data_IF_202202548863
#
_entry.id   IF_202202548863
#
_cell.length_a   1.000
_cell.length_b   1.000
_cell.length_c   1.000
_cell.angle_alpha   90.00
_cell.angle_beta   90.00
_cell.angle_gamma   90.00
#
_symmetry.space_group_name_H-M   'P 1'
#
loop_
_entity.id
_entity.type
_entity.pdbx_description
1 polymer ?
#
# COMPACT_ATOMS: atom_id res chain seq x y z
N UNK A 1 9.90 26.00 -5.15
CA UNK A 1 9.66 24.85 -4.48
C UNK A 1 9.33 24.33 -5.62
N UNK A 2 10.58 22.62 -5.89
CA UNK A 2 10.36 21.86 -7.00
C UNK A 2 8.81 21.57 -7.27
N UNK A 3 8.48 21.84 -8.71
CA UNK A 3 7.10 21.50 -9.02
C UNK A 3 7.46 20.20 -10.31
N UNK A 4 6.79 19.05 -10.18
CA UNK A 4 6.35 18.09 -11.27
C UNK A 4 5.14 17.67 -11.83
N UNK A 5 5.29 17.45 -12.81
CA UNK A 5 3.70 16.87 -13.61
C UNK A 5 4.28 15.61 -14.09
N UNK A 6 3.18 14.93 -13.87
CA UNK A 6 3.04 13.49 -14.31
C UNK A 6 2.47 13.62 -15.37
N UNK A 7 2.36 12.67 -17.17
CA UNK A 7 1.86 12.41 -17.39
C UNK A 7 1.86 10.54 -18.15
N UNK A 8 0.59 10.28 -17.82
CA UNK A 8 0.31 8.80 -18.17
C UNK A 8 -0.10 8.53 -19.85
N UNK A 9 0.11 7.66 -20.23
CA UNK A 9 -0.17 7.99 -21.91
C UNK A 9 -0.64 6.14 -22.36
N UNK A 10 -2.02 6.20 -22.81
CA UNK A 10 -2.56 4.74 -22.65
C UNK A 10 -4.35 4.94 -23.03
N UNK A 11 -4.90 4.48 -23.65
CA UNK A 11 -5.95 4.13 -23.76
C UNK A 11 -6.75 3.54 -22.85
N UNK A 12 -6.11 2.18 -22.20
CA UNK A 12 -6.46 1.21 -21.54
C UNK A 12 -6.60 2.04 -20.16
N UNK A 13 -6.06 3.45 -19.78
CA UNK A 13 -6.03 3.91 -18.57
C UNK A 13 -7.07 4.54 -18.46
N UNK A 14 -7.56 5.33 -19.75
CA UNK A 14 -8.65 6.34 -20.12
C UNK A 14 -9.72 5.49 -20.06
N UNK A 15 -9.95 4.01 -20.88
CA UNK A 15 -11.40 3.44 -20.33
C UNK A 15 -11.75 2.49 -19.42
N UNK A 16 -10.45 2.93 -18.28
CA UNK A 16 -10.80 1.64 -17.16
C UNK A 16 -10.37 0.45 -17.09
N UNK A 17 -9.63 0.37 -18.38
CA UNK A 17 -9.18 -1.58 -17.93
C UNK A 17 -7.64 -1.51 -17.40
N UNK A 18 -7.39 -1.01 -16.97
CA UNK A 18 -6.16 -0.34 -15.89
C UNK A 18 -6.30 0.13 -15.35
N UNK A 19 -5.78 0.14 -13.74
CA UNK A 19 -5.46 1.29 -13.06
C UNK A 19 -3.99 1.97 -13.21
N UNK A 20 -3.61 3.06 -13.14
CA UNK A 20 -2.57 4.34 -13.36
C UNK A 20 -2.23 3.20 -11.87
N UNK A 21 -0.94 2.63 -11.80
CA UNK A 21 -0.10 2.39 -10.75
C UNK A 21 1.09 3.19 -10.51
N UNK A 22 1.52 3.42 -12.36
CA UNK A 22 2.54 4.35 -12.27
C UNK A 22 2.83 5.54 -12.12
N UNK A 23 1.58 6.08 -12.32
CA UNK A 23 1.79 7.74 -11.72
C UNK A 23 1.96 7.97 -9.83
N UNK A 24 1.28 6.58 -9.37
CA UNK A 24 0.81 6.48 -7.81
C UNK A 24 2.50 6.51 -7.43
N UNK A 25 3.27 5.45 -8.15
CA UNK A 25 4.48 5.07 -7.57
C UNK A 25 5.27 6.64 -7.93
N UNK A 26 5.31 6.92 -9.20
CA UNK A 26 6.29 8.36 -9.29
C UNK A 26 6.08 9.44 -8.24
N UNK A 27 5.09 9.80 -8.05
CA UNK A 27 4.71 10.32 -7.43
C UNK A 27 4.55 10.31 -5.95
N UNK A 28 5.02 8.94 -5.30
CA UNK A 28 5.26 8.65 -3.88
C UNK A 28 6.74 8.80 -4.15
N UNK A 29 7.79 8.37 -5.10
CA UNK A 29 9.24 8.45 -4.92
C UNK A 29 9.45 9.77 -5.01
N UNK A 30 8.90 11.08 -5.95
CA UNK A 30 9.02 12.29 -6.17
C UNK A 30 9.05 13.23 -4.80
N UNK A 31 7.80 13.05 -4.10
CA UNK A 31 7.40 13.12 -2.51
C UNK A 31 9.12 13.12 -1.64
N UNK A 32 9.07 11.91 -1.63
CA UNK A 32 10.12 11.58 -0.90
C UNK A 32 11.29 12.42 -0.55
N UNK A 33 11.72 12.93 -2.01
CA UNK A 33 12.87 14.20 -2.17
C UNK A 33 12.55 15.23 -2.25
N UNK A 34 11.24 15.37 -1.70
CA UNK A 34 11.08 17.06 -2.01
C UNK A 34 10.34 18.07 -3.21
N UNK A 35 10.08 17.07 -4.03
CA UNK A 35 9.82 17.48 -5.19
C UNK A 35 7.53 17.34 -4.93
N UNK A 36 6.87 18.72 -5.46
CA UNK A 36 6.17 18.48 -5.52
C UNK A 36 5.42 18.10 -6.93
N UNK A 37 4.59 16.93 -6.67
CA UNK A 37 3.61 16.97 -7.67
C UNK A 37 2.51 17.92 -8.15
N UNK A 38 2.08 18.59 -8.88
CA UNK A 38 0.94 19.56 -8.94
C UNK A 38 0.20 19.11 -9.72
N UNK A 39 0.53 18.00 -11.03
CA UNK A 39 -0.65 17.97 -11.77
C UNK A 39 -0.31 16.31 -12.22
N UNK A 40 -1.11 15.05 -12.47
CA UNK A 40 -1.16 14.45 -12.74
C UNK A 40 -2.60 13.96 -14.31
N UNK A 41 -1.94 13.58 -15.28
CA UNK A 41 -2.38 13.81 -16.40
C UNK A 41 -2.78 12.44 -17.16
N UNK A 42 -3.71 11.95 -17.54
CA UNK A 42 -3.85 11.05 -18.36
C UNK A 42 -4.19 10.77 -19.97
N UNK A 43 -3.71 10.60 -20.96
CA UNK A 43 -3.80 11.09 -22.52
C UNK A 43 -3.80 9.84 -23.03
N UNK A 44 -4.57 9.81 -24.38
CA UNK A 44 -4.49 8.87 -25.09
C UNK A 44 -3.35 8.76 -25.66
N UNK A 45 -3.08 7.57 -27.27
CA UNK A 45 -2.18 7.55 -27.69
C UNK A 45 -2.48 7.76 -28.68
N UNK A 46 -2.37 9.60 -28.69
CA UNK A 46 -2.95 10.44 -29.78
C UNK A 46 -1.65 11.16 -29.81
N UNK A 47 -1.31 12.14 -30.76
CA UNK A 47 -0.19 12.84 -31.49
C UNK A 47 -0.31 14.28 -30.98
N UNK A 48 -1.92 14.67 -31.48
CA UNK A 48 -1.97 15.93 -30.62
C UNK A 48 -2.14 16.46 -29.29
N UNK A 49 -2.90 15.35 -28.78
CA UNK A 49 -2.91 15.28 -26.96
C UNK A 49 -1.63 15.21 -26.32
N UNK A 50 -0.82 14.53 -26.88
CA UNK A 50 0.62 14.49 -26.32
C UNK A 50 1.70 15.84 -26.24
N UNK A 51 1.35 16.20 -27.71
CA UNK A 51 1.54 17.83 -28.34
C UNK A 51 1.10 18.40 -27.16
N UNK A 52 0.21 19.07 -26.81
CA UNK A 52 -0.61 20.16 -26.59
C UNK A 52 -0.24 19.60 -24.92
N UNK A 53 0.01 18.18 -24.48
CA UNK A 53 0.31 18.23 -23.36
C UNK A 53 1.42 18.91 -22.97
N UNK A 54 2.36 18.33 -23.78
CA UNK A 54 3.87 18.81 -23.80
C UNK A 54 4.03 20.28 -23.65
N UNK A 55 3.23 21.21 -24.41
CA UNK A 55 3.20 22.50 -24.63
C UNK A 55 2.77 23.06 -23.23
N UNK A 56 1.55 23.05 -22.97
CA UNK A 56 0.96 23.31 -21.76
C UNK A 56 2.11 22.93 -20.32
N UNK A 57 3.00 22.56 -20.33
CA UNK A 57 3.69 21.69 -19.49
C UNK A 57 4.99 22.56 -19.30
N UNK A 58 5.43 23.03 -20.39
CA UNK A 58 6.99 23.48 -20.54
C UNK A 58 7.07 25.28 -20.38
N UNK A 59 8.16 25.23 -18.90
CA UNK A 59 8.05 26.76 -18.76
C UNK A 59 7.14 26.64 -17.18
N UNK A 60 5.82 25.80 -17.33
CA UNK A 60 4.90 25.71 -15.85
C UNK A 60 5.82 24.62 -14.71
N UNK A 61 6.62 23.94 -14.92
CA UNK A 61 6.73 22.54 -14.16
C UNK A 61 8.10 22.45 -14.59
N UNK A 62 8.88 22.30 -13.41
CA UNK A 62 10.26 22.08 -13.78
C UNK A 62 10.67 20.68 -14.13
N UNK A 63 10.16 20.16 -13.53
CA UNK A 63 9.95 18.20 -13.71
C UNK A 63 8.48 17.77 -15.05
N UNK A 64 8.70 17.52 -15.92
CA UNK A 64 7.58 16.22 -16.58
C UNK A 64 8.58 15.29 -16.75
N UNK A 65 7.61 14.08 -16.49
CA UNK A 65 7.49 12.64 -16.42
C UNK A 65 6.76 12.17 -17.33
N UNK A 66 6.90 11.66 -18.57
CA UNK A 66 5.84 10.71 -19.20
C UNK A 66 6.17 9.40 -19.05
N UNK A 67 4.92 8.55 -18.66
CA UNK A 67 5.26 7.09 -19.28
C UNK A 67 4.06 6.48 -20.19
N UNK A 68 4.35 5.46 -20.79
CA UNK A 68 3.67 5.04 -21.74
C UNK A 68 4.22 5.60 -23.35
N UNK A 69 4.33 4.33 -24.61
CA UNK A 69 4.02 5.02 -25.72
C UNK A 69 5.56 4.89 -26.09
N UNK A 70 6.00 4.22 -25.80
CA UNK A 70 7.70 3.65 -26.14
C UNK A 70 7.91 2.38 -26.38
N UNK A 71 6.80 1.52 -27.09
CA UNK A 71 6.99 0.07 -27.00
C UNK A 71 7.39 0.37 -28.77
N UNK A 72 7.39 -0.96 -29.07
CA UNK A 72 7.82 -1.53 -30.20
C UNK A 72 6.54 -1.35 -31.44
N UNK A 73 5.36 -1.12 -31.19
CA UNK A 73 3.93 -1.15 -31.69
C UNK A 73 3.71 -0.08 -32.48
N UNK A 74 2.79 0.43 -33.66
CA UNK A 74 2.63 1.33 -33.87
C UNK A 74 1.80 2.38 -33.42
N UNK A 75 1.24 1.82 -32.04
CA UNK A 75 0.39 2.78 -31.10
C UNK A 75 1.45 3.76 -30.28
N UNK A 76 2.86 3.30 -30.14
CA UNK A 76 4.01 3.23 -29.42
C UNK A 76 4.55 5.12 -30.05
N UNK A 77 3.74 6.08 -30.37
CA UNK A 77 4.13 7.19 -30.81
C UNK A 77 5.01 8.24 -29.76
N UNK A 78 5.69 7.74 -28.59
CA UNK A 78 6.09 8.99 -27.80
C UNK A 78 7.59 9.64 -28.40
N UNK A 79 8.10 8.65 -28.86
CA UNK A 79 9.59 8.90 -29.64
C UNK A 79 9.31 9.80 -30.59
N UNK A 80 8.19 9.64 -31.78
CA UNK A 80 8.13 11.19 -32.87
C UNK A 80 7.36 11.98 -32.16
N UNK A 81 6.86 11.78 -31.05
CA UNK A 81 6.27 13.21 -31.15
C UNK A 81 7.15 13.38 -29.76
N UNK A 82 8.04 13.23 -29.27
CA UNK A 82 9.19 13.76 -28.91
C UNK A 82 10.33 14.51 -29.65
N UNK A 83 10.74 14.12 -30.77
CA UNK A 83 11.43 14.46 -31.72
C UNK A 83 10.47 16.13 -32.12
N UNK A 84 9.28 15.74 -32.76
CA UNK A 84 8.78 16.75 -33.45
C UNK A 84 8.30 18.03 -32.22
N UNK A 85 8.23 17.88 -31.20
CA UNK A 85 8.22 19.10 -29.96
C UNK A 85 9.49 19.84 -29.57
N UNK A 86 10.76 18.90 -29.73
CA UNK A 86 12.19 19.23 -29.45
C UNK A 86 12.47 19.87 -30.27
N UNK A 87 12.12 19.78 -31.77
CA UNK A 87 12.75 20.05 -32.91
C UNK A 87 13.77 19.43 -33.29
N UNK A 88 13.78 18.62 -33.22
CA UNK A 88 14.87 16.59 -33.17
C UNK A 88 14.64 15.77 -34.00
N UNK A 89 15.60 15.02 -34.35
CA UNK A 89 15.61 13.90 -35.32
C UNK A 89 15.75 12.23 -34.82
N UNK A 90 15.14 11.24 -35.06
CA UNK A 90 15.48 9.85 -34.68
C UNK A 90 16.97 9.81 -35.32
N UNK A 91 17.99 9.26 -34.31
CA UNK A 91 19.53 8.46 -34.51
C UNK A 91 19.10 7.03 -34.39
N UNK A 92 20.19 6.64 -34.86
CA UNK A 92 20.41 5.06 -34.43
C UNK A 92 21.45 5.00 -33.21
N UNK A 93 21.15 4.33 -32.72
CA UNK A 93 22.10 4.17 -31.25
C UNK A 93 22.92 3.04 -31.34
N UNK A 94 24.09 2.25 -31.14
CA UNK A 94 24.32 1.02 -31.59
C UNK A 94 24.90 0.45 -30.37
N UNK A 95 25.35 1.33 -29.05
CA UNK A 95 25.22 1.10 -27.61
C UNK A 95 24.03 0.24 -27.46
N UNK A 96 22.80 1.29 -27.28
CA UNK A 96 21.04 0.22 -27.43
C UNK A 96 21.05 -0.57 -27.89
N UNK A 97 21.34 -1.00 -29.30
CA UNK A 97 21.28 -2.08 -30.15
C UNK A 97 21.72 -3.10 -29.56
N UNK A 98 23.37 -2.96 -29.50
CA UNK A 98 24.19 -4.58 -28.20
C UNK A 98 23.26 -4.31 -27.34
N UNK A 99 22.41 -3.96 -26.36
CA UNK A 99 21.58 -3.95 -25.25
C UNK A 99 20.57 -4.46 -25.60
N UNK A 100 20.36 -4.75 -26.66
CA UNK A 100 18.09 -5.21 -26.82
C UNK A 100 19.01 -6.62 -27.41
N UNK A 101 20.18 -6.89 -28.01
CA UNK A 101 20.34 -8.25 -28.71
C UNK A 101 21.05 -8.70 -27.70
N UNK A 102 21.48 -8.56 -26.94
CA UNK A 102 21.97 -9.00 -24.94
C UNK A 102 20.68 -9.55 -24.29
N UNK A 103 19.49 -8.47 -24.44
CA UNK A 103 18.84 -8.88 -23.57
C UNK A 103 17.92 -9.80 -24.42
N UNK A 104 17.72 -10.14 -25.93
CA UNK A 104 17.01 -11.33 -26.40
C UNK A 104 17.85 -12.34 -26.44
N UNK A 105 19.10 -12.44 -26.61
CA UNK A 105 19.90 -13.45 -26.67
C UNK A 105 19.45 -13.88 -24.63
N UNK A 106 19.59 -13.46 -23.93
CA UNK A 106 19.69 -13.92 -22.80
C UNK A 106 18.45 -14.57 -21.86
N UNK A 107 17.11 -13.63 -22.32
CA UNK A 107 15.44 -13.91 -22.22
C UNK A 107 14.60 -14.27 -22.99
N UNK A 108 14.61 -13.92 -24.14
CA UNK A 108 14.05 -14.43 -25.27
C UNK A 108 14.02 -15.71 -26.29
N UNK A 109 13.77 -16.90 -26.47
CA UNK A 109 13.85 -18.02 -26.81
C UNK A 109 13.65 -17.61 -28.57
N UNK A 110 13.38 -16.54 -29.13
CA UNK A 110 13.06 -15.93 -30.50
C UNK A 110 14.40 -14.42 -30.99
N UNK A 111 14.57 -14.91 -32.25
CA UNK A 111 15.76 -14.01 -32.85
C UNK A 111 14.63 -12.79 -32.86
N UNK A 112 15.64 -11.52 -32.63
CA UNK A 112 15.52 -10.12 -32.94
C UNK A 112 14.76 -10.00 -34.11
N UNK A 113 13.65 -9.31 -33.73
CA UNK A 113 13.04 -8.91 -35.64
C UNK A 113 13.29 -6.97 -35.65
N UNK A 114 12.93 -7.03 -36.86
CA UNK A 114 13.11 -5.74 -37.17
C UNK A 114 12.53 -4.32 -35.92
N UNK A 115 11.20 -4.43 -35.84
CA UNK A 115 10.13 -3.82 -34.84
C UNK A 115 11.55 -3.34 -33.60
N UNK A 116 12.04 -4.53 -32.66
CA UNK A 116 12.95 -4.50 -31.59
C UNK A 116 14.10 -3.80 -31.97
N UNK A 117 15.21 -3.79 -33.21
CA UNK A 117 15.90 -3.45 -33.52
C UNK A 117 15.62 -1.74 -33.89
N UNK A 118 14.34 -1.43 -34.44
CA UNK A 118 13.69 -0.22 -34.33
C UNK A 118 13.72 0.76 -33.09
N UNK A 119 13.53 -0.18 -32.09
CA UNK A 119 13.85 0.13 -30.78
C UNK A 119 15.42 0.93 -30.14
N UNK A 120 16.48 0.98 -31.35
CA UNK A 120 17.57 1.72 -30.99
C UNK A 120 17.52 2.77 -31.67
N UNK A 121 16.62 3.37 -32.52
CA UNK A 121 16.28 4.70 -32.76
C UNK A 121 15.90 5.62 -31.80
N UNK A 122 16.48 6.78 -31.21
CA UNK A 122 16.02 7.46 -30.59
C UNK A 122 16.98 9.05 -30.85
N UNK A 123 15.74 9.49 -30.20
CA UNK A 123 16.16 11.30 -30.36
C UNK A 123 17.18 11.54 -29.83
N UNK A 124 18.55 12.35 -31.08
CA UNK A 124 19.72 12.96 -31.13
C UNK A 124 19.89 13.63 -30.10
N UNK A 125 19.16 14.74 -29.37
CA UNK A 125 19.14 15.57 -28.41
C UNK A 125 19.22 14.71 -26.90
N UNK A 126 18.12 13.51 -26.77
CA UNK A 126 18.05 13.07 -25.60
C UNK A 126 19.32 12.23 -24.96
N UNK A 127 19.58 12.67 -23.68
CA UNK A 127 20.52 11.83 -22.98
C UNK A 127 19.48 10.54 -22.32
N UNK A 128 20.08 9.36 -23.13
CA UNK A 128 19.63 7.74 -22.62
C UNK A 128 19.32 7.63 -21.21
N UNK A 129 18.15 6.88 -20.45
CA UNK A 129 18.10 6.55 -19.09
C UNK A 129 18.07 5.01 -19.32
N UNK A 130 19.30 4.52 -19.08
CA UNK A 130 19.29 2.84 -19.04
C UNK A 130 17.90 2.02 -18.52
N UNK A 131 17.46 0.96 -19.32
CA UNK A 131 16.39 0.02 -19.28
C UNK A 131 16.71 -1.16 -18.81
N UNK A 132 17.14 -1.57 -18.15
CA UNK A 132 18.11 -3.14 -17.55
C UNK A 132 16.90 -3.97 -17.87
N UNK A 133 16.03 -3.80 -17.82
CA UNK A 133 14.63 -4.81 -17.99
C UNK A 133 13.95 -5.01 -19.12
N UNK A 134 14.14 -4.35 -19.96
CA UNK A 134 13.01 -4.00 -21.40
C UNK A 134 14.19 -3.17 -22.23
N UNK A 135 13.66 -3.33 -23.53
CA UNK A 135 13.99 -2.86 -25.01
C UNK A 135 14.03 -1.12 -25.06
N UNK A 136 12.47 -0.86 -24.60
CA UNK A 136 12.55 0.63 -24.56
C UNK A 136 13.62 1.96 -23.35
N UNK A 137 14.31 2.19 -24.49
CA UNK A 137 14.94 3.47 -23.07
C UNK A 137 14.09 4.22 -22.66
N UNK A 138 14.88 4.90 -21.67
CA UNK A 138 13.96 5.93 -20.75
C UNK A 138 14.57 7.30 -22.00
N UNK A 139 14.39 8.52 -21.96
CA UNK A 139 15.00 9.75 -22.87
C UNK A 139 14.67 10.56 -21.95
N UNK A 140 15.60 11.48 -21.76
CA UNK A 140 15.45 12.80 -21.11
C UNK A 140 16.08 14.05 -21.89
N UNK A 141 15.51 15.27 -21.90
CA UNK A 141 15.60 16.35 -22.88
C UNK A 141 14.71 17.74 -21.78
N UNK A 142 16.04 19.02 -21.72
CA UNK A 142 15.85 20.09 -21.08
C UNK A 142 15.26 21.13 -22.26
N UNK A 143 13.92 21.83 -22.11
CA UNK A 143 13.45 22.72 -23.13
C UNK A 143 13.05 23.48 -21.97
N UNK A 144 13.63 25.05 -22.54
CA UNK A 144 13.70 26.51 -21.81
C UNK A 144 14.13 26.01 -19.88
N UNK A 145 13.33 26.12 -19.04
CA UNK A 145 13.82 26.17 -17.25
C UNK A 145 13.05 24.50 -17.34
N UNK A 146 12.15 23.67 -17.78
CA UNK A 146 12.08 22.31 -17.57
C UNK A 146 12.49 20.84 -18.42
N UNK A 147 12.35 20.19 -17.46
CA UNK A 147 13.43 19.15 -17.80
C UNK A 147 12.03 17.64 -18.45
N UNK A 148 11.83 17.36 -19.36
CA UNK A 148 10.96 16.12 -19.92
C UNK A 148 11.67 14.85 -19.76
N UNK A 149 11.09 13.97 -18.88
CA UNK A 149 11.53 12.61 -19.31
C UNK A 149 10.38 11.42 -18.91
N UNK A 150 10.76 10.81 -19.84
CA UNK A 150 9.93 9.99 -20.85
C UNK A 150 10.21 8.31 -20.27
N UNK A 151 9.23 7.49 -20.13
CA UNK A 151 9.57 6.09 -19.29
C UNK A 151 8.64 5.18 -20.18
N UNK A 152 8.88 3.78 -20.33
CA UNK A 152 8.20 2.91 -20.62
C UNK A 152 6.75 2.73 -19.73
N UNK A 153 5.57 2.23 -20.60
CA UNK A 153 4.53 2.02 -19.37
C UNK A 153 4.81 1.10 -18.74
N UNK A 154 5.74 0.06 -18.84
CA UNK A 154 5.71 -1.36 -18.00
C UNK A 154 6.28 -0.67 -16.74
N UNK A 155 5.27 -1.34 -15.68
CA UNK A 155 5.21 -0.72 -14.17
C UNK A 155 6.80 -1.30 -13.66
N UNK A 156 7.40 -2.63 -13.42
CA UNK A 156 8.56 -2.90 -13.33
C UNK A 156 9.64 -1.92 -13.66
N UNK A 157 9.77 -2.17 -15.34
CA UNK A 157 11.12 -1.39 -15.80
C UNK A 157 10.64 -0.06 -15.55
N UNK A 158 9.79 0.71 -15.37
CA UNK A 158 9.90 2.34 -15.02
C UNK A 158 10.14 2.08 -13.60
N UNK A 159 9.63 1.44 -12.37
CA UNK A 159 10.14 1.91 -11.09
C UNK A 159 11.63 1.45 -11.02
N UNK A 160 12.18 0.98 -11.82
CA UNK A 160 13.81 0.48 -11.54
C UNK A 160 14.40 1.96 -12.05
N UNK A 161 13.89 2.44 -13.56
CA UNK A 161 14.48 3.95 -13.61
C UNK A 161 14.18 4.93 -12.90
N UNK A 162 13.44 5.16 -12.42
CA UNK A 162 12.76 6.02 -11.26
C UNK A 162 13.75 6.33 -10.44
N UNK A 163 13.70 4.83 -9.12
CA UNK A 163 14.42 4.56 -8.29
C UNK A 163 16.60 4.91 -8.47
N UNK A 164 16.78 4.27 -9.94
CA UNK A 164 18.11 3.83 -9.49
C UNK A 164 18.75 4.81 -10.93
N UNK A 165 18.20 5.85 -11.12
CA UNK A 165 18.55 6.70 -12.19
C UNK A 165 17.89 7.96 -12.34
N UNK A 166 16.48 8.28 -12.01
CA UNK A 166 15.69 9.30 -12.02
C UNK A 166 15.88 10.06 -10.85
N UNK A 167 15.37 9.50 -10.16
CA UNK A 167 15.65 10.57 -8.28
C UNK A 167 16.89 10.41 -7.86
N UNK A 168 18.61 9.70 -8.34
CA UNK A 168 19.28 10.53 -7.71
C UNK A 168 20.15 11.84 -9.08
N UNK A 169 19.42 11.95 -10.35
CA UNK A 169 19.45 12.81 -11.15
C UNK A 169 18.85 14.24 -10.66
N UNK A 170 17.55 13.79 -9.96
CA UNK A 170 16.74 14.92 -9.65
C UNK A 170 17.65 15.54 -8.27
N UNK A 171 17.78 14.51 -7.35
CA UNK A 171 19.15 15.34 -6.08
C UNK A 171 20.18 15.84 -6.47
N UNK A 172 20.63 15.60 -7.74
CA UNK A 172 21.93 16.13 -8.11
C UNK A 172 21.39 17.49 -8.59
N UNK A 173 20.96 17.45 -9.65
CA UNK A 173 20.03 18.77 -10.67
C UNK A 173 19.81 20.16 -9.80
N UNK A 174 18.76 19.31 -8.69
CA UNK A 174 18.29 20.54 -7.79
C UNK A 174 18.20 20.57 -6.34
N UNK A 175 18.43 21.28 -5.90
CA UNK A 175 18.74 21.26 -4.38
C UNK A 175 17.26 20.50 -3.86
N UNK A 176 17.15 19.75 -3.55
CA UNK A 176 15.78 19.21 -3.17
C UNK A 176 15.58 18.95 -1.63
N UNK A 177 14.73 19.41 -0.75
CA UNK A 177 14.49 19.35 0.48
C UNK A 177 14.57 18.03 0.97
N UNK A 178 14.72 17.30 2.18
CA UNK A 178 14.54 16.22 2.48
C UNK A 178 13.41 16.14 3.49
N UNK A 179 12.41 15.46 3.19
CA UNK A 179 11.17 14.97 3.68
C UNK A 179 11.10 13.82 4.71
N UNK A 180 10.64 14.26 5.72
CA UNK A 180 10.71 13.02 6.70
C UNK A 180 9.16 12.48 7.18
N UNK A 181 8.56 11.72 7.36
CA UNK A 181 7.19 11.30 7.60
C UNK A 181 7.32 10.07 8.82
N UNK A 182 6.80 9.89 9.88
CA UNK A 182 6.10 9.19 10.47
C UNK A 182 4.98 8.91 10.89
N UNK A 183 4.30 7.37 10.48
CA UNK A 183 2.75 7.66 10.74
C UNK A 183 3.12 6.54 12.41
N UNK A 184 1.80 7.46 12.98
CA UNK A 184 1.30 6.12 14.65
C UNK A 184 0.21 6.04 13.97
N UNK A 185 0.14 4.92 14.61
CA UNK A 185 -1.66 4.04 14.35
C UNK A 185 -2.15 4.12 15.79
N UNK A 186 -3.31 5.14 15.88
CA UNK A 186 -4.05 4.91 17.11
C UNK A 186 -5.10 4.30 17.27
N UNK A 187 -5.75 3.50 18.38
CA UNK A 187 -7.11 2.66 18.21
C UNK A 187 -7.96 3.24 19.62
N UNK A 188 -8.98 2.30 19.29
CA UNK A 188 -10.00 2.46 20.31
C UNK A 188 -10.85 4.17 20.29
N UNK A 189 -10.32 5.29 19.87
CA UNK A 189 -10.56 6.23 19.78
C UNK A 189 -11.26 7.44 18.39
N UNK A 190 -12.06 7.96 18.17
CA UNK A 190 -12.45 8.93 17.03
C UNK A 190 -11.43 9.77 17.42
N UNK A 191 -11.30 10.16 15.42
CA UNK A 191 -10.29 11.46 14.98
C UNK A 191 -10.91 12.69 15.70
N UNK A 192 -12.55 13.08 15.95
CA UNK A 192 -12.51 14.07 16.68
C UNK A 192 -12.22 14.33 18.20
N UNK A 193 -11.91 12.97 18.91
CA UNK A 193 -11.46 13.27 20.09
C UNK A 193 -9.75 13.47 20.19
N UNK A 194 -9.07 12.76 19.44
CA UNK A 194 -7.52 12.52 19.01
C UNK A 194 -7.14 14.06 18.92
N UNK A 195 -7.82 14.83 17.82
CA UNK A 195 -8.13 16.14 17.39
C UNK A 195 -8.19 17.08 18.80
N UNK A 196 -9.12 17.00 19.46
CA UNK A 196 -9.24 17.80 20.72
C UNK A 196 -8.17 17.84 21.20
N UNK A 197 -7.54 16.71 21.99
CA UNK A 197 -6.34 16.11 22.29
C UNK A 197 -5.17 17.01 22.05
N UNK A 198 -4.80 16.84 20.94
CA UNK A 198 -3.76 17.21 20.27
C UNK A 198 -3.88 19.13 19.27
N UNK A 199 -4.81 19.42 20.05
CA UNK A 199 -5.10 20.98 19.59
C UNK A 199 -4.03 21.81 19.75
N UNK A 200 -3.29 21.69 21.02
CA UNK A 200 -2.04 22.74 21.55
C UNK A 200 -0.86 22.12 21.15
N UNK A 201 -0.99 20.90 20.67
CA UNK A 201 0.16 20.55 20.59
C UNK A 201 0.62 20.92 18.67
N UNK A 202 -0.68 20.76 17.97
CA UNK A 202 -0.42 21.29 16.61
C UNK A 202 -0.36 22.91 16.50
N UNK A 203 -0.71 23.56 17.19
CA UNK A 203 -0.97 24.55 17.06
C UNK A 203 0.78 25.40 17.44
N UNK A 204 1.85 23.94 18.38
CA UNK A 204 3.04 24.36 18.72
C UNK A 204 3.95 24.37 17.99
N UNK A 205 3.29 23.71 16.94
CA UNK A 205 4.11 22.68 15.51
C UNK A 205 4.96 24.16 14.76
N UNK A 206 6.42 23.96 14.75
CA UNK A 206 6.75 24.52 13.53
C UNK A 206 6.36 24.63 12.28
N UNK A 207 6.37 25.47 11.38
CA UNK A 207 5.66 25.79 10.07
C UNK A 207 6.67 24.81 9.13
N UNK A 208 7.49 24.45 9.47
CA UNK A 208 8.41 23.09 8.69
C UNK A 208 7.62 21.94 8.94
N UNK A 209 6.73 21.79 10.11
CA UNK A 209 5.86 20.63 10.61
C UNK A 209 4.64 20.16 10.27
N UNK A 210 3.97 19.23 9.80
CA UNK A 210 2.68 19.30 9.87
C UNK A 210 2.01 17.77 10.09
N UNK A 211 0.94 17.83 10.66
CA UNK A 211 0.23 16.79 11.60
C UNK A 211 -0.87 16.43 10.75
N UNK A 212 -1.26 15.17 9.89
CA UNK A 212 -2.32 15.07 9.46
C UNK A 212 -3.15 13.50 10.45
N UNK A 213 -4.32 13.74 10.37
CA UNK A 213 -5.20 12.78 10.79
C UNK A 213 -5.80 11.89 9.33
N UNK A 214 -5.53 10.88 9.35
CA UNK A 214 -5.77 9.69 8.47
C UNK A 214 -6.81 8.20 9.16
N UNK A 215 -8.08 8.50 8.52
CA UNK A 215 -8.82 7.81 9.64
C UNK A 215 -9.71 6.65 8.11
N UNK A 216 -9.20 5.22 8.99
CA UNK A 216 -10.17 4.41 8.24
C UNK A 216 -10.07 3.11 9.05
N UNK A 217 -11.35 2.54 8.98
CA UNK A 217 -12.18 2.07 9.89
C UNK A 217 -11.72 1.19 10.70
N UNK A 218 -12.55 1.96 11.79
CA UNK A 218 -12.11 1.79 13.42
C UNK A 218 -10.78 2.20 13.94
N UNK A 219 -10.08 2.28 13.46
CA UNK A 219 -8.71 3.29 13.73
C UNK A 219 -8.46 4.91 13.37
N UNK A 220 -7.75 5.45 13.85
CA UNK A 220 -6.93 6.78 13.13
C UNK A 220 -5.28 7.01 13.23
N UNK A 221 -4.71 6.85 11.89
CA UNK A 221 -3.49 7.33 11.85
C UNK A 221 -2.90 8.66 12.04
N UNK A 222 -1.76 8.87 12.55
CA UNK A 222 -1.18 10.49 13.08
C UNK A 222 -0.29 10.00 11.96
N UNK A 223 0.16 11.15 11.05
CA UNK A 223 1.22 11.22 10.21
C UNK A 223 1.80 12.31 10.42
N UNK A 224 2.79 12.73 11.27
CA UNK A 224 3.67 13.63 11.82
C UNK A 224 4.71 13.43 10.10
N UNK A 225 4.71 14.73 9.67
CA UNK A 225 5.81 14.96 8.93
C UNK A 225 6.63 16.43 8.74
N UNK A 226 7.65 16.48 8.10
CA UNK A 226 8.35 17.82 8.20
C UNK A 226 9.32 17.56 7.19
N UNK A 227 10.04 19.22 6.79
CA UNK A 227 10.96 18.96 5.65
C UNK A 227 12.13 19.99 6.05
N UNK A 228 12.98 19.83 5.23
CA UNK A 228 14.73 21.06 5.33
C UNK A 228 15.38 20.72 4.79
N UNK A 229 16.77 21.11 4.76
CA UNK A 229 17.42 20.46 4.29
C UNK A 229 18.83 20.09 5.27
N UNK A 230 18.60 19.46 6.32
CA UNK A 230 19.35 19.40 7.55
C UNK A 230 18.78 17.67 7.98
N UNK A 231 19.21 16.60 7.25
CA UNK A 231 18.51 15.10 7.62
C UNK A 231 19.04 15.39 9.03
N UNK A 232 19.51 15.05 9.63
CA UNK A 232 19.92 14.92 11.24
C UNK A 232 19.52 15.34 12.04
N UNK A 233 19.20 17.29 11.94
CA UNK A 233 18.59 18.00 13.02
C UNK A 233 17.00 17.27 12.15
N UNK A 234 16.52 17.24 11.34
CA UNK A 234 14.99 17.20 10.81
C UNK A 234 14.70 15.57 11.90
N UNK A 235 15.55 14.65 11.93
CA UNK A 235 15.27 13.40 12.61
C UNK A 235 15.12 13.61 14.08
N UNK A 236 15.98 14.12 14.86
CA UNK A 236 16.02 14.67 16.48
C UNK A 236 14.76 15.81 16.79
N UNK A 237 14.60 16.55 15.55
CA UNK A 237 13.66 17.60 15.93
C UNK A 237 11.83 16.41 15.71
N UNK A 238 11.84 15.41 15.03
CA UNK A 238 11.19 14.35 14.58
C UNK A 238 10.72 12.97 15.87
N UNK A 239 11.90 13.25 16.35
CA UNK A 239 12.16 12.33 17.33
C UNK A 239 11.18 12.71 18.83
N UNK A 240 11.65 14.10 19.00
CA UNK A 240 11.27 14.60 20.12
C UNK A 240 9.75 15.10 20.21
N UNK A 241 9.16 15.30 18.61
CA UNK A 241 7.38 15.47 18.68
C UNK A 241 6.96 13.90 18.21
N UNK A 242 7.74 13.10 18.25
CA UNK A 242 6.74 11.63 18.82
C UNK A 242 6.72 11.20 19.75
N UNK A 243 7.52 11.50 20.67
CA UNK A 243 7.74 11.78 22.36
C UNK A 243 6.59 12.53 22.85
N UNK A 244 6.46 13.69 22.20
CA UNK A 244 5.63 14.22 23.01
C UNK A 244 3.98 13.61 22.52
N UNK A 245 3.74 13.35 21.45
CA UNK A 245 2.25 12.33 20.27
C UNK A 245 2.14 11.44 21.96
N UNK A 246 3.42 10.78 21.99
CA UNK A 246 3.10 9.70 22.75
C UNK A 246 3.01 9.87 24.42
N UNK A 247 3.59 11.13 24.81
CA UNK A 247 3.24 11.88 26.50
C UNK A 247 1.87 12.24 26.03
N UNK A 248 1.11 12.63 25.45
CA UNK A 248 -0.68 12.98 25.29
C UNK A 248 -1.13 11.92 24.79
N UNK A 249 -1.24 11.09 24.24
CA UNK A 249 -1.83 9.70 23.84
C UNK A 249 -1.60 8.91 24.62
N UNK A 250 -0.53 8.26 24.95
CA UNK A 250 -0.15 7.35 25.78
C UNK A 250 -0.83 5.94 25.27
N UNK A 251 -2.07 4.91 25.70
CA UNK A 251 -2.25 3.95 25.09
C UNK A 251 -2.58 3.64 24.11
N UNK A 252 -3.48 5.13 23.14
CA UNK A 252 -4.21 5.37 22.11
C UNK A 252 -3.38 4.99 21.31
N UNK A 253 -1.77 5.49 21.49
CA UNK A 253 -0.70 4.72 20.78
C UNK A 253 -0.45 3.19 20.23
N UNK A 254 -0.57 2.46 19.29
CA UNK A 254 0.16 1.38 19.56
C UNK A 254 1.37 0.98 19.21
N UNK A 255 1.89 1.95 18.35
CA UNK A 255 2.53 1.99 17.90
C UNK A 255 3.38 2.84 16.52
N UNK A 256 4.19 2.52 15.30
CA UNK A 256 4.34 3.23 14.04
C UNK A 256 3.47 2.36 12.92
N UNK A 257 3.01 2.81 11.86
CA UNK A 257 3.13 2.11 10.40
C UNK A 257 4.21 2.22 10.14
N UNK A 258 4.63 1.15 10.28
CA UNK A 258 5.86 0.99 9.38
C UNK A 258 5.55 0.27 7.73
N UNK A 259 6.58 0.18 6.91
CA UNK A 259 6.20 -0.31 5.87
C UNK A 259 5.08 -2.30 6.03
N UNK A 260 5.63 -2.50 7.00
CA UNK A 260 4.99 -4.32 8.07
C UNK A 260 3.54 -3.49 8.38
N UNK A 261 2.60 -4.29 7.98
CA UNK A 261 1.14 -4.90 8.60
C UNK A 261 1.41 -4.86 9.63
N UNK A 262 -0.11 -5.23 10.51
CA UNK A 262 -0.11 -5.69 11.75
C UNK A 262 0.11 -6.80 12.04
N UNK A 263 -0.53 -7.57 10.61
CA UNK A 263 -0.01 -9.26 10.73
C UNK A 263 1.57 -9.05 11.10
N UNK A 264 2.59 -8.80 10.36
CA UNK A 264 4.06 -8.65 10.31
C UNK A 264 4.11 -8.55 11.93
N UNK A 265 3.48 -7.56 12.42
CA UNK A 265 3.84 -7.09 13.53
C UNK A 265 3.39 -8.11 14.78
N UNK A 266 2.21 -8.72 14.35
CA UNK A 266 1.88 -9.67 15.38
C UNK A 266 2.87 -10.99 15.20
N UNK A 267 3.30 -11.71 13.92
CA UNK A 267 4.60 -12.18 13.48
C UNK A 267 5.95 -12.49 14.16
N UNK A 268 6.10 -11.41 14.04
CA UNK A 268 7.42 -10.85 15.01
C UNK A 268 7.25 -11.01 16.52
N UNK A 269 6.50 -10.59 17.36
CA UNK A 269 5.89 -11.00 18.74
C UNK A 269 5.59 -12.46 18.47
N UNK A 270 4.84 -13.02 17.92
CA UNK A 270 4.55 -14.72 18.46
C UNK A 270 6.13 -15.45 18.13
N UNK A 271 6.73 -15.00 16.87
CA UNK A 271 8.30 -15.70 16.76
C UNK A 271 9.07 -15.41 18.11
N UNK A 272 9.08 -14.28 18.41
CA UNK A 272 10.16 -13.68 19.82
C UNK A 272 9.53 -14.46 21.16
N UNK A 273 8.68 -14.57 21.29
CA UNK A 273 7.66 -15.43 22.84
C UNK A 273 8.05 -16.92 22.03
N UNK A 274 8.35 -17.43 21.19
CA UNK A 274 7.92 -18.91 20.65
C UNK A 274 6.80 -19.49 21.14
N UNK A 275 5.92 -18.63 20.59
CA UNK A 275 4.17 -18.90 20.41
C UNK A 275 3.26 -18.50 18.95
N UNK A 276 2.57 -20.16 19.40
CA UNK A 276 1.34 -20.19 18.11
C UNK A 276 -0.15 -19.87 17.92
N UNK A 277 -0.50 -19.32 17.15
CA UNK A 277 -2.56 -19.61 17.12
C UNK A 277 -2.59 -19.99 15.80
N UNK A 278 -4.04 -19.80 15.93
CA UNK A 278 -5.26 -20.71 15.00
C UNK A 278 -5.97 -20.07 15.12
N UNK A 279 -6.97 -20.45 13.85
CA UNK A 279 -8.22 -18.94 13.87
C UNK A 279 -9.47 -20.15 13.46
N UNK A 280 -10.55 -19.77 14.25
CA UNK A 280 -12.03 -20.20 13.71
C UNK A 280 -12.99 -19.41 13.21
N UNK A 281 -13.24 -19.81 11.79
CA UNK A 281 -13.80 -18.25 11.11
C UNK A 281 -15.21 -18.72 10.75
N UNK A 282 -16.26 -17.92 11.03
CA UNK A 282 -17.52 -18.10 9.97
C UNK A 282 -17.63 -17.07 9.06
N UNK A 283 -18.07 -16.05 9.51
CA UNK A 283 -18.59 -15.21 8.43
C UNK A 283 -17.64 -14.44 7.63
N UNK A 284 -16.42 -14.17 8.24
CA UNK A 284 -15.08 -13.65 7.68
C UNK A 284 -14.28 -14.47 6.79
N UNK A 285 -15.25 -15.68 6.26
CA UNK A 285 -14.85 -16.90 5.84
C UNK A 285 -13.19 -16.71 4.99
N UNK A 286 -12.42 -17.04 6.55
CA UNK A 286 -11.17 -17.27 6.29
C UNK A 286 -9.96 -16.00 5.97
N UNK A 287 -10.41 -14.90 5.68
CA UNK A 287 -9.96 -13.32 5.77
C UNK A 287 -8.31 -13.03 6.80
N UNK A 288 -9.17 -13.54 8.31
CA UNK A 288 -8.17 -13.71 8.90
C UNK A 288 -7.04 -14.57 8.73
N UNK A 289 -7.47 -15.69 8.57
CA UNK A 289 -6.09 -16.80 8.13
C UNK A 289 -5.19 -16.20 6.92
N UNK A 290 -5.90 -15.55 5.57
CA UNK A 290 -5.15 -15.59 5.01
C UNK A 290 -4.28 -14.25 4.97
N UNK A 291 -5.12 -13.32 5.96
CA UNK A 291 -3.38 -11.88 6.28
C UNK A 291 -2.51 -12.54 7.28
N UNK A 292 -2.82 -13.67 8.31
CA UNK A 292 -1.57 -13.92 8.64
C UNK A 292 -0.65 -14.49 7.90
N UNK A 293 -1.35 -15.85 6.99
CA UNK A 293 -0.42 -16.58 6.20
C UNK A 293 0.23 -15.49 5.18
N UNK A 294 -0.32 -14.71 4.51
CA UNK A 294 0.28 -13.96 3.45
C UNK A 294 1.73 -13.08 4.41
N UNK A 295 2.01 -13.30 5.51
CA UNK A 295 3.47 -12.67 6.22
C UNK A 295 4.48 -14.06 5.88
N UNK A 296 5.50 -13.58 5.23
CA UNK A 296 7.04 -14.47 4.95
C UNK A 296 7.24 -15.27 6.15
N UNK A 297 7.39 -16.77 6.35
CA UNK A 297 7.69 -17.09 7.57
C UNK A 297 6.70 -17.29 8.77
N UNK A 298 5.29 -17.17 8.11
CA UNK A 298 4.05 -17.51 9.36
C UNK A 298 4.35 -18.88 9.66
N UNK A 299 4.87 -19.69 8.91
CA UNK A 299 4.50 -21.42 9.15
C UNK A 299 5.40 -21.39 10.44
N UNK A 300 6.20 -20.63 11.22
CA UNK A 300 6.95 -20.59 12.38
C UNK A 300 5.94 -20.25 13.47
N UNK A 301 4.67 -19.59 13.74
CA UNK A 301 4.00 -19.75 14.01
C UNK A 301 2.11 -19.57 14.02
N UNK A 302 1.81 -20.18 13.25
CA UNK A 302 0.39 -20.17 12.84
C UNK A 302 0.23 -21.24 11.98
N UNK A 303 -0.82 -22.33 13.00
CA UNK A 303 -1.23 -23.69 12.78
C UNK A 303 -2.30 -24.00 11.74
N UNK A 304 -2.99 -22.82 11.30
CA UNK A 304 -4.28 -23.08 10.77
C UNK A 304 -4.94 -22.77 10.99
N UNK A 305 -6.48 -23.09 10.44
CA UNK A 305 -7.80 -22.31 10.07
C UNK A 305 -8.78 -23.40 10.08
N UNK A 306 -9.70 -23.41 11.07
CA UNK A 306 -10.85 -23.80 10.39
C UNK A 306 -12.41 -22.74 9.93
N UNK A 307 -12.53 -22.45 8.88
CA UNK A 307 -13.63 -21.91 8.01
C UNK A 307 -14.85 -23.06 8.78
N UNK A 308 -15.81 -22.26 9.71
CA UNK A 308 -17.06 -23.09 9.98
C UNK A 308 -17.81 -21.78 9.72
N UNK A 309 -18.13 -22.56 8.72
CA UNK A 309 -19.27 -21.28 7.76
C UNK A 309 -20.70 -21.59 8.25
N UNK A 310 -20.93 -23.03 8.09
CA UNK A 310 -22.21 -23.51 8.32
C UNK A 310 -21.88 -24.29 9.34
N UNK A 311 -23.00 -24.06 10.32
CA UNK A 311 -23.97 -24.07 11.42
C UNK A 311 -23.10 -25.42 12.06
N UNK A 312 -23.59 -26.73 10.99
CA UNK A 312 -23.33 -28.16 11.34
C UNK A 312 -21.63 -28.15 11.07
N UNK A 313 -21.11 -27.49 10.75
CA UNK A 313 -19.54 -27.93 10.68
C UNK A 313 -18.85 -27.12 12.06
N UNK A 314 -19.49 -25.65 12.66
CA UNK A 314 -19.76 -25.50 14.29
C UNK A 314 -19.18 -26.88 14.91
N UNK A 315 -20.70 -27.81 14.98
CA UNK A 315 -21.01 -28.59 15.92
C UNK A 315 -19.98 -29.49 15.25
N UNK A 316 -19.60 -30.11 14.22
CA UNK A 316 -19.13 -31.52 13.84
C UNK A 316 -17.30 -31.36 14.15
N UNK A 317 -16.67 -30.48 13.36
CA UNK A 317 -15.54 -29.97 13.69
C UNK A 317 -15.06 -29.23 14.61
N UNK A 318 -15.80 -28.20 15.16
CA UNK A 318 -15.46 -27.61 16.36
C UNK A 318 -15.72 -28.14 17.65
N UNK A 319 -16.86 -29.13 17.41
CA UNK A 319 -17.39 -29.08 18.77
C UNK A 319 -17.97 -28.66 19.46
N UNK A 320 -18.82 -27.38 19.00
CA UNK A 320 -19.84 -26.41 19.39
C UNK A 320 -21.15 -27.08 20.53
N UNK A 321 -21.42 -26.95 21.22
CA UNK A 321 -22.80 -27.84 21.59
C UNK A 321 -23.56 -27.34 21.31
N UNK A 322 -24.78 -28.25 20.75
CA UNK A 322 -25.59 -27.64 20.25
C UNK A 322 -26.68 -27.09 21.43
N UNK A 323 -26.76 -27.65 22.61
CA UNK A 323 -27.15 -26.87 23.40
C UNK A 323 -27.08 -25.26 24.10
N UNK A 324 -25.99 -25.19 23.41
CA UNK A 324 -24.92 -23.82 24.18
C UNK A 324 -25.90 -22.94 22.75
N UNK A 325 -25.83 -23.63 20.87
CA UNK A 325 -26.30 -22.55 20.02
C UNK A 325 -27.65 -22.80 20.51
N UNK A 326 -28.62 -23.63 20.95
CA UNK A 326 -30.12 -23.64 21.20
C UNK A 326 -30.44 -22.30 22.22
N UNK A 327 -29.85 -22.43 22.97
CA UNK A 327 -29.58 -21.27 24.35
C UNK A 327 -29.43 -20.25 23.78
N UNK A 328 -28.29 -19.62 23.26
CA UNK A 328 -27.95 -18.39 23.24
C UNK A 328 -27.36 -18.02 21.64
N UNK A 329 -28.27 -18.52 20.66
CA UNK A 329 -28.25 -18.45 19.34
C UNK A 329 -26.50 -18.65 18.30
N UNK A 330 -26.92 -18.83 17.36
CA UNK A 330 -25.16 -19.23 16.86
C UNK A 330 -24.40 -18.15 16.63
N UNK A 331 -24.92 -17.03 16.70
CA UNK A 331 -24.75 -15.29 16.61
C UNK A 331 -24.11 -14.78 18.59
N UNK A 332 -23.33 -15.19 18.99
CA UNK A 332 -23.32 -14.82 20.64
C UNK A 332 -22.20 -15.59 20.99
N UNK A 333 -21.31 -14.38 22.26
CA UNK A 333 -20.39 -14.54 22.94
C UNK A 333 -19.78 -16.31 23.11
N UNK A 334 -20.70 -16.20 23.64
CA UNK A 334 -20.76 -18.34 24.23
C UNK A 334 -20.21 -19.13 22.63
N UNK A 335 -21.24 -18.94 21.98
CA UNK A 335 -20.52 -19.68 20.57
C UNK A 335 -19.20 -19.03 20.33
N UNK A 336 -18.74 -17.83 20.26
CA UNK A 336 -17.89 -17.59 20.04
C UNK A 336 -16.46 -18.17 20.74
N UNK A 337 -16.59 -18.02 22.11
CA UNK A 337 -15.91 -18.52 23.28
C UNK A 337 -15.56 -19.96 22.98
N UNK A 338 -16.39 -20.61 22.83
CA UNK A 338 -16.35 -21.97 22.37
C UNK A 338 -15.95 -22.39 20.73
N UNK A 339 -15.82 -21.46 20.03
CA UNK A 339 -15.12 -22.10 19.17
C UNK A 339 -13.68 -21.38 19.50
N UNK A 340 -13.24 -20.85 19.73
CA UNK A 340 -12.30 -20.29 20.21
C UNK A 340 -11.14 -21.02 21.12
N UNK A 341 -11.92 -21.62 21.87
CA UNK A 341 -11.65 -22.61 23.45
C UNK A 341 -11.25 -23.96 22.27
N UNK A 342 -12.14 -24.28 21.11
CA UNK A 342 -11.62 -25.65 20.78
C UNK A 342 -11.33 -25.55 19.41
N UNK A 343 -10.96 -24.58 18.48
CA UNK A 343 -10.25 -24.39 17.50
C UNK A 343 -8.06 -24.38 18.32
N UNK A 344 -8.17 -23.96 19.36
CA UNK A 344 -7.05 -23.67 20.07
C UNK A 344 -6.78 -24.99 20.22
N UNK A 345 -7.70 -26.10 21.02
CA UNK A 345 -7.14 -27.24 21.45
C UNK A 345 -6.81 -28.50 20.04
N UNK A 346 -7.61 -28.58 19.38
CA UNK A 346 -7.81 -28.51 17.72
C UNK A 346 -6.34 -28.92 17.35
N UNK A 347 -5.84 -27.30 17.38
CA UNK A 347 -4.55 -26.75 16.31
C UNK A 347 -3.08 -27.07 17.98
N UNK A 348 -3.76 -27.40 18.98
CA UNK A 348 -2.68 -28.00 20.02
C UNK A 348 -2.06 -25.77 20.04
N UNK A 349 -2.70 -24.90 19.44
CA UNK A 349 -1.52 -23.61 19.81
C UNK A 349 -1.66 -22.74 21.02
N UNK A 350 -1.22 -22.10 21.43
CA UNK A 350 -0.76 -21.33 22.55
C UNK A 350 -2.48 -20.23 22.20
N UNK A 351 -2.30 -19.35 21.31
CA UNK A 351 -3.79 -18.56 20.95
C UNK A 351 -4.74 -19.07 19.87
N UNK A 352 -5.86 -18.40 19.97
CA UNK A 352 -6.74 -18.78 18.81
C UNK A 352 -7.60 -17.57 18.56
N UNK A 353 -8.42 -17.07 17.53
CA UNK A 353 -8.88 -16.16 17.43
C UNK A 353 -10.17 -16.79 16.39
N UNK A 354 -11.68 -16.77 17.08
CA UNK A 354 -12.77 -16.64 16.58
C UNK A 354 -13.47 -15.39 16.21
N UNK A 355 -14.64 -15.93 15.70
CA UNK A 355 -15.53 -14.86 14.59
C UNK A 355 -16.59 -15.44 14.54
N UNK A 356 -17.73 -14.63 15.12
CA UNK A 356 -19.17 -15.38 14.42
C UNK A 356 -20.31 -14.10 15.08
N UNK A 357 -20.72 -13.79 13.61
CA UNK A 357 -21.48 -12.83 13.29
C UNK A 357 -22.86 -12.93 12.39
N UNK A 358 -23.48 -11.95 11.93
CA UNK A 358 -24.55 -11.46 10.89
C UNK A 358 -23.97 -10.10 10.34
N UNK A 359 -23.13 -11.09 8.98
CA UNK A 359 -22.77 -9.67 8.14
C UNK A 359 -23.77 -8.95 7.34
N UNK A 360 -24.55 -9.29 7.14
CA UNK A 360 -25.84 -9.46 6.26
C UNK A 360 -25.72 -9.52 4.78
N UNK A 361 -26.59 -9.46 4.12
CA UNK A 361 -27.75 -8.20 3.80
C UNK A 361 -28.80 -8.88 4.63
N UNK A 362 -28.84 -10.14 5.08
CA UNK A 362 -29.60 -11.19 5.82
C UNK A 362 -29.42 -11.70 6.90
N UNK A 363 -30.21 -12.14 7.96
CA UNK A 363 -29.73 -12.58 9.31
C UNK A 363 -29.64 -13.64 9.54
N UNK A 364 -29.36 -14.82 8.68
CA UNK A 364 -28.90 -16.04 8.41
C UNK A 364 -29.73 -16.77 9.35
N UNK A 365 -28.88 -18.09 9.77
CA UNK A 365 -29.56 -19.00 10.99
C UNK A 365 -29.27 -18.26 12.81
N UNK A 366 -29.10 -16.77 12.24
CA UNK A 366 -29.53 -15.87 14.14
C UNK A 366 -30.74 -15.18 14.07
N UNK A 367 -31.14 -15.61 15.03
CA UNK A 367 -32.66 -13.87 15.49
C UNK A 367 -31.74 -12.81 15.65
N UNK A 368 -29.89 -12.52 15.78
CA UNK A 368 -29.37 -11.49 16.13
C UNK A 368 -29.92 -10.07 15.03
N UNK A 369 -29.52 -8.90 15.58
CA UNK A 369 -29.48 -8.44 14.42
C UNK A 369 -28.39 -8.33 13.59
N UNK A 370 -28.58 -7.83 12.38
CA UNK A 370 -27.55 -7.71 11.24
C UNK A 370 -26.95 -6.69 11.67
N UNK A 371 -25.32 -7.05 11.44
CA UNK A 371 -24.26 -6.34 12.02
C UNK A 371 -23.78 -6.58 13.29
N UNK A 372 -24.41 -7.66 14.14
CA UNK A 372 -24.23 -8.53 15.52
C UNK A 372 -22.80 -9.40 14.94
N UNK A 373 -21.77 -8.59 15.64
CA UNK A 373 -20.44 -9.41 15.43
C UNK A 373 -19.94 -9.91 16.72
N UNK A 374 -19.52 -11.42 16.86
CA UNK A 374 -18.72 -11.65 18.41
C UNK A 374 -17.16 -12.35 17.86
N UNK A 375 -16.38 -11.60 18.44
CA UNK A 375 -14.95 -11.72 18.03
C UNK A 375 -14.47 -12.61 19.54
N UNK A 376 -13.54 -13.70 19.70
CA UNK A 376 -12.87 -13.97 20.61
C UNK A 376 -11.60 -14.39 20.70
N UNK A 377 -11.19 -13.93 21.43
CA UNK A 377 -9.41 -14.22 21.66
C UNK A 377 -9.47 -14.99 23.14
N UNK A 378 -8.49 -16.53 22.47
CA UNK A 378 -7.98 -17.40 23.77
C UNK A 378 -6.50 -17.58 23.93
N UNK A 379 -6.59 -17.00 25.02
CA UNK A 379 -4.83 -16.74 25.13
C UNK A 379 -4.75 -17.99 25.57
N UNK A 380 -3.45 -18.43 26.49
CA UNK A 380 -2.80 -19.26 27.64
C UNK A 380 -3.60 -18.88 28.85
N UNK A 381 -3.98 -18.03 28.94
CA UNK A 381 -4.40 -17.74 30.58
C UNK A 381 -6.05 -17.42 30.82
N UNK A 382 -6.42 -16.64 29.51
CA UNK A 382 -8.13 -16.65 29.88
C UNK A 382 -8.73 -16.46 27.89
N UNK A 383 -9.93 -16.34 28.05
CA UNK A 383 -10.61 -15.72 27.02
C UNK A 383 -11.47 -15.17 27.16
N UNK A 384 -10.90 -14.05 25.84
CA UNK A 384 -11.63 -12.46 26.03
C UNK A 384 -12.84 -11.98 25.13
N UNK A 385 -13.91 -12.14 24.78
CA UNK A 385 -15.34 -12.17 23.68
C UNK A 385 -15.55 -10.74 24.01
N UNK A 386 -15.55 -10.14 22.43
CA UNK A 386 -16.00 -8.83 22.46
C UNK A 386 -17.05 -9.16 21.28
N UNK A 387 -18.31 -8.23 22.01
CA UNK A 387 -19.64 -7.84 20.39
C UNK A 387 -19.31 -6.50 20.10
N UNK A 388 -19.34 -6.20 18.70
CA UNK A 388 -19.62 -5.54 18.26
C UNK A 388 -21.17 -5.22 17.43
N UNK A 389 -21.49 -4.01 16.88
CA UNK A 389 -22.38 -3.61 15.74
C UNK A 389 -21.72 -2.97 15.05
N UNK A 390 -21.62 -3.44 13.40
CA UNK A 390 -21.31 -2.93 12.42
C UNK A 390 -22.43 -2.41 11.45
N UNK A 391 -23.25 -2.40 11.89
CA UNK A 391 -24.26 -1.74 10.72
C UNK A 391 -24.65 -2.81 10.09
N UNK A 392 -25.18 -2.37 8.36
CA UNK A 392 -26.12 -3.10 7.82
C UNK A 392 -25.21 -3.87 6.00
N UNK A 393 -24.17 -3.06 6.16
CA UNK A 393 -23.55 -3.53 5.00
C UNK A 393 -22.31 -4.39 5.29
N UNK A 394 -22.80 -5.71 4.50
CA UNK A 394 -22.16 -7.10 4.33
C UNK A 394 -20.44 -7.04 4.13
N UNK A 395 -19.91 -6.08 3.40
CA UNK A 395 -18.59 -6.52 2.92
C UNK A 395 -17.71 -5.16 3.97
N UNK A 396 -18.42 -4.04 4.27
CA UNK A 396 -17.91 -3.12 5.78
C UNK A 396 -17.72 -3.96 6.91
N UNK A 397 -18.94 -4.98 6.80
CA UNK A 397 -18.87 -5.88 8.27
C UNK A 397 -17.44 -6.70 8.43
N UNK A 398 -17.35 -7.42 7.58
CA UNK A 398 -16.67 -8.39 7.10
C UNK A 398 -15.02 -7.78 7.02
N UNK A 399 -14.95 -6.55 6.57
CA UNK A 399 -13.68 -5.79 6.58
C UNK A 399 -13.20 -5.32 8.49
N UNK A 400 -14.48 -4.87 8.57
CA UNK A 400 -14.20 -4.25 10.19
C UNK A 400 -13.74 -5.16 10.88
N UNK A 401 -14.16 -6.74 10.87
CA UNK A 401 -14.34 -7.38 11.98
C UNK A 401 -12.82 -8.13 11.83
N UNK A 402 -12.60 -8.07 10.62
CA UNK A 402 -10.95 -8.69 10.36
C UNK A 402 -9.93 -7.99 11.23
N UNK A 403 -10.18 -7.09 10.46
CA UNK A 403 -9.04 -5.12 11.33
C UNK A 403 -9.25 -5.64 12.86
N UNK A 404 -10.46 -5.69 13.29
CA UNK A 404 -10.59 -5.71 14.69
C UNK A 404 -10.33 -7.01 15.55
N UNK A 405 -10.52 -7.76 15.05
CA UNK A 405 -9.66 -9.30 15.31
C UNK A 405 -8.24 -9.07 15.68
N UNK A 406 -7.83 -9.12 14.49
CA UNK A 406 -6.20 -8.53 14.67
C UNK A 406 -5.37 -7.66 15.16
N UNK A 407 -6.71 -6.83 15.58
CA UNK A 407 -6.28 -5.68 16.92
C UNK A 407 -6.29 -6.08 18.07
N UNK A 408 -7.44 -6.96 18.25
CA UNK A 408 -7.47 -7.77 19.77
C UNK A 408 -6.47 -8.80 19.73
N UNK A 409 -6.03 -8.83 19.31
CA UNK A 409 -5.36 -9.77 19.49
C UNK A 409 -4.05 -9.39 19.12
N UNK A 410 -3.56 -8.33 18.68
CA UNK A 410 -2.26 -7.65 19.07
C UNK A 410 -2.24 -7.00 20.04
N UNK A 411 -2.90 -6.62 20.40
CA UNK A 411 -3.24 -5.73 22.16
C UNK A 411 -3.02 -6.66 23.06
N UNK A 412 -3.66 -7.61 22.90
CA UNK A 412 -3.16 -9.07 23.90
C UNK A 412 -1.91 -9.52 23.91
N UNK A 413 -1.71 -9.85 22.88
CA UNK A 413 0.66 -10.13 22.66
C UNK A 413 0.85 -8.86 23.44
N UNK A 414 1.19 -7.79 22.89
CA UNK A 414 1.16 -6.30 23.91
C UNK A 414 1.26 -6.57 25.23
N UNK A 415 0.55 -7.50 26.17
CA UNK A 415 0.69 -7.72 27.61
C UNK A 415 1.44 -8.44 27.52
N UNK A 416 2.20 -9.42 26.90
CA UNK A 416 3.06 -10.17 27.34
C UNK A 416 4.02 -9.97 26.94
N UNK A 417 4.28 -8.64 26.68
CA UNK A 417 5.75 -8.19 26.06
C UNK A 417 6.26 -7.33 27.48
#
# INVERSE_FOLDING_TARGET
MISAKIITIGDEILIGQIIDTNSTFISKELIKIGVEVREILSISDNKKEILGAFQNSVNKYDIIITTGGLGPTNDDITKEVFCEFFDDKLVHNNDLLAHIEKLFKNFVDNPINDLNRAQAYVPSKAKLIENRFGTAPGMRIKKGNSIFMSLPGVPYEMKSMITDSIIPFIQTEFNCPVIIKKTLMTYGVGESTIAKKLKDFEKNLPDNFKLAYLPNLGRVRLRLSCKGFDRDNLNSSMDLYIEQLHKLLGKIIIGFEFENTIESEIGKILKKLGKTVSTAESFTGGLISSRISSVPGASLYYKGSIVAYDTHIKKTILSVDDELIKKYSVVSKEVADSMAKNVKKIFNSDYSISTTGNAGPEKGDSDKKIGTINISIASPAEIKTYEFNFGKNREKNIKKSVNKALELFFSELLTQV
#
